data_IF_162619727617
#
_entry.id   IF_162619727617
#
_cell.length_a   1.000
_cell.length_b   1.000
_cell.length_c   1.000
_cell.angle_alpha   90.00
_cell.angle_beta   90.00
_cell.angle_gamma   90.00
#
_symmetry.space_group_name_H-M   'P 1'
#
loop_
_entity.id
_entity.type
_entity.pdbx_description
1 polymer ?
#
# COMPACT_ATOMS: atom_id res chain seq x y z
N UNK A 1 -25.97 -22.83 6.02
CA UNK A 1 -24.88 -21.91 5.94
C UNK A 1 -24.93 -21.30 4.93
N UNK A 2 -24.56 -19.64 4.80
CA UNK A 2 -24.80 -18.73 3.18
C UNK A 2 -23.39 -18.41 3.51
N UNK A 3 -22.57 -18.65 2.41
CA UNK A 3 -21.33 -17.89 1.71
C UNK A 3 -21.81 -16.28 1.51
N UNK A 4 -21.08 -15.62 2.12
CA UNK A 4 -20.44 -14.27 1.53
C UNK A 4 -18.98 -14.05 1.15
N UNK A 5 -19.75 -12.90 0.24
CA UNK A 5 -17.77 -12.58 -0.53
C UNK A 5 -17.35 -11.86 0.17
N UNK A 6 -15.77 -11.83 0.66
CA UNK A 6 -14.99 -11.77 1.42
C UNK A 6 -13.45 -11.26 0.92
N UNK A 7 -12.92 -10.14 1.13
CA UNK A 7 -11.60 -9.95 0.71
C UNK A 7 -10.95 -9.93 2.32
N UNK A 8 -9.32 -10.27 2.51
CA UNK A 8 -8.21 -10.59 3.26
C UNK A 8 -7.75 -9.15 2.77
N UNK A 9 -7.80 -8.08 3.98
CA UNK A 9 -7.21 -6.75 4.00
C UNK A 9 -6.93 -6.87 5.46
N UNK A 10 -5.04 -6.02 5.72
CA UNK A 10 -4.17 -6.05 6.75
C UNK A 10 -4.56 -7.46 7.35
N UNK A 11 -4.76 -8.53 7.56
CA UNK A 11 -5.32 -9.85 8.24
C UNK A 11 -6.69 -10.04 8.41
N UNK A 12 -7.46 -9.35 8.18
CA UNK A 12 -8.60 -9.55 8.68
C UNK A 12 -9.71 -9.56 7.30
N UNK A 13 -10.54 -10.44 7.99
CA UNK A 13 -11.43 -10.84 6.83
C UNK A 13 -12.25 -9.56 6.73
N UNK A 14 -12.61 -9.04 5.70
CA UNK A 14 -14.10 -7.76 5.56
C UNK A 14 -14.66 -8.38 4.50
N UNK A 15 -16.41 -8.29 4.87
CA UNK A 15 -17.26 -8.89 3.75
C UNK A 15 -17.50 -7.84 2.99
N UNK A 16 -18.09 -8.09 1.52
CA UNK A 16 -17.67 -7.45 1.10
C UNK A 16 -19.81 -7.31 0.05
N UNK A 17 -20.30 -6.34 0.08
CA UNK A 17 -21.69 -5.91 -0.34
C UNK A 17 -22.36 -6.63 0.43
N UNK A 18 -22.62 -6.76 1.82
CA UNK A 18 -22.93 -7.40 2.83
C UNK A 18 -22.49 -6.78 4.24
N UNK A 19 -23.60 -6.56 5.54
CA UNK A 19 -23.23 -6.34 6.83
C UNK A 19 -23.46 -7.59 7.89
N UNK A 20 -22.86 -8.02 8.71
CA UNK A 20 -23.32 -9.64 9.72
C UNK A 20 -23.89 -8.45 10.66
N UNK A 21 -24.58 -9.05 11.45
CA UNK A 21 -25.05 -9.08 12.43
C UNK A 21 -23.80 -8.89 13.95
N UNK A 22 -23.59 -7.75 14.87
CA UNK A 22 -22.61 -8.26 15.81
C UNK A 22 -22.97 -9.30 16.79
N UNK A 23 -21.73 -9.84 17.21
CA UNK A 23 -22.07 -10.98 17.94
C UNK A 23 -22.23 -12.04 16.88
N UNK A 24 -21.93 -11.92 15.68
CA UNK A 24 -21.91 -13.47 14.78
C UNK A 24 -20.88 -13.80 14.54
N UNK A 25 -20.97 -15.41 14.92
CA UNK A 25 -19.78 -16.16 15.12
C UNK A 25 -19.41 -16.62 13.33
N UNK A 26 -18.10 -16.27 13.09
CA UNK A 26 -17.60 -16.79 11.52
C UNK A 26 -16.80 -17.73 11.50
N UNK A 27 -16.92 -18.72 10.45
CA UNK A 27 -16.02 -19.32 10.42
C UNK A 27 -15.75 -19.56 8.95
N UNK A 28 -13.66 -19.08 8.70
CA UNK A 28 -13.74 -18.82 7.60
C UNK A 28 -13.04 -20.03 6.25
N UNK A 29 -13.59 -20.49 5.38
CA UNK A 29 -12.96 -21.51 4.49
C UNK A 29 -12.09 -20.89 3.33
N UNK A 30 -11.03 -21.29 3.63
CA UNK A 30 -10.06 -20.84 2.61
C UNK A 30 -9.49 -21.97 1.79
N UNK A 31 -10.06 -22.14 0.02
CA UNK A 31 -8.59 -23.02 -0.72
C UNK A 31 -7.51 -22.73 -0.69
N UNK A 32 -6.80 -24.13 -0.88
CA UNK A 32 -5.35 -23.15 -0.90
C UNK A 32 -4.64 -23.26 -1.86
N UNK A 33 -5.48 -23.05 -3.28
CA UNK A 33 -4.93 -22.69 -4.57
C UNK A 33 -5.58 -20.72 -4.04
N UNK A 34 -6.26 -20.32 -3.58
CA UNK A 34 -6.87 -19.21 -2.81
C UNK A 34 -5.57 -18.61 -1.79
N UNK A 35 -4.66 -19.35 -0.90
CA UNK A 35 -3.94 -19.01 -0.21
C UNK A 35 -2.90 -18.91 -0.91
N UNK A 36 -2.74 -19.97 -1.84
CA UNK A 36 -1.13 -19.56 -2.80
C UNK A 36 -1.33 -18.51 -3.72
N UNK A 37 -2.08 -18.21 -4.41
CA UNK A 37 -2.49 -16.74 -5.25
C UNK A 37 -2.32 -15.27 -4.31
N UNK A 38 -2.73 -15.44 -3.00
CA UNK A 38 -2.56 -14.22 -2.12
C UNK A 38 -1.36 -14.33 -1.79
N UNK A 39 -0.42 -15.26 -1.03
CA UNK A 39 0.62 -15.07 -1.27
C UNK A 39 1.41 -14.81 -1.64
N UNK A 40 1.68 -14.98 -3.22
CA UNK A 40 2.35 -14.46 -4.39
C UNK A 40 2.08 -13.56 -4.59
N UNK A 41 0.39 -12.99 -4.48
CA UNK A 41 0.48 -11.41 -4.87
C UNK A 41 0.54 -10.40 -3.84
N UNK A 42 1.27 -10.79 -2.74
CA UNK A 42 2.33 -10.57 -1.23
C UNK A 42 3.06 -9.94 -1.79
N UNK A 43 3.77 -11.26 -2.49
CA UNK A 43 5.17 -11.20 -2.41
C UNK A 43 5.66 -10.11 -3.78
N UNK A 44 4.49 -10.39 -4.58
CA UNK A 44 4.55 -9.29 -6.18
C UNK A 44 4.24 -7.81 -5.24
N UNK A 45 3.58 -7.44 -4.49
CA UNK A 45 3.40 -6.36 -4.07
C UNK A 45 4.54 -5.78 -3.42
N UNK A 46 5.68 -5.77 -3.64
CA UNK A 46 6.79 -5.12 -3.35
C UNK A 46 6.72 -3.87 -3.06
N UNK A 47 7.91 -3.21 -2.03
CA UNK A 47 7.89 -2.08 -1.63
C UNK A 47 7.73 -1.32 -3.00
N UNK A 48 6.53 -0.11 -3.27
CA UNK A 48 6.27 0.73 -4.12
C UNK A 48 7.38 1.63 -4.21
N UNK A 49 8.23 1.49 -5.73
CA UNK A 49 9.68 2.30 -6.27
C UNK A 49 8.90 3.94 -5.78
N UNK A 50 9.74 4.58 -4.65
CA UNK A 50 9.15 5.94 -4.93
C UNK A 50 10.31 6.74 -5.53
N UNK A 51 10.00 7.04 -6.88
CA UNK A 51 10.39 7.45 -7.44
C UNK A 51 10.70 9.11 -7.32
N UNK A 52 12.06 9.41 -6.84
CA UNK A 52 12.00 11.03 -6.08
C UNK A 52 12.82 11.51 -7.71
N UNK A 53 11.65 12.41 -8.10
CA UNK A 53 12.33 13.64 -9.23
C UNK A 53 12.89 14.05 -8.54
N UNK A 54 14.15 14.44 -8.82
CA UNK A 54 14.99 15.58 -8.53
C UNK A 54 14.89 16.59 -9.70
N UNK A 55 14.60 17.82 -8.97
CA UNK A 55 14.59 18.89 -10.14
C UNK A 55 15.44 19.88 -9.50
N UNK A 56 16.37 19.66 -10.47
CA UNK A 56 17.51 20.78 -10.05
C UNK A 56 17.00 21.97 -9.63
N UNK A 57 17.34 22.69 -8.41
CA UNK A 57 16.47 23.96 -8.18
C UNK A 57 17.61 25.16 -8.22
N UNK A 58 17.48 25.67 -9.28
CA UNK A 58 18.22 26.73 -10.22
C UNK A 58 18.50 28.31 -9.21
N UNK A 59 19.25 27.81 -8.46
CA UNK A 59 19.27 29.41 -7.77
C UNK A 59 20.77 29.23 -6.77
N UNK A 60 21.49 27.89 -6.74
CA UNK A 60 22.66 27.84 -5.95
C UNK A 60 23.96 28.44 -6.93
N UNK A 61 23.29 29.40 -7.33
CA UNK A 61 24.26 30.59 -8.23
C UNK A 61 25.15 31.31 -6.85
N UNK A 62 26.93 30.96 -7.11
CA UNK A 62 27.63 31.34 -6.40
C UNK A 62 27.45 32.67 -5.84
N UNK A 63 27.03 33.72 -4.80
CA UNK A 63 26.48 35.02 -5.07
C UNK A 63 27.08 35.40 -3.24
N UNK A 64 28.16 35.65 -3.36
CA UNK A 64 28.79 36.61 -2.11
C UNK A 64 30.15 36.55 -1.92
N UNK A 65 30.17 38.17 -2.54
CA UNK A 65 30.18 39.88 -2.19
C UNK A 65 32.19 40.24 -2.67
N UNK A 66 31.61 40.99 -3.20
CA UNK A 66 32.81 41.65 -3.54
C UNK A 66 33.32 42.66 -1.91
N UNK A 67 34.16 43.64 -2.07
CA UNK A 67 34.90 44.51 -2.52
C UNK A 67 35.93 44.79 -3.39
N UNK A 68 35.78 46.16 -4.21
CA UNK A 68 37.25 46.71 -4.85
C UNK A 68 37.83 47.96 -4.12
N UNK A 69 38.64 48.26 -4.44
CA UNK A 69 39.13 49.60 -4.61
C UNK A 69 40.54 49.75 -5.30
N UNK A 70 40.34 50.74 -6.54
CA UNK A 70 41.34 51.81 -7.22
C UNK A 70 42.77 51.45 -7.58
#
# INVERSE_FOLDING_TARGET
>A
MRAYKGVVENGVVVVVGARLPEGTIVTVTVGEGELLRARIAGVLKGPRKVRIRLKPTPGLALGAHGPGHD
#
